data_IF_350474115930
#
_entry.id   IF_350474115930
#
_cell.length_a   1.000
_cell.length_b   1.000
_cell.length_c   1.000
_cell.angle_alpha   90.00
_cell.angle_beta   90.00
_cell.angle_gamma   90.00
#
_symmetry.space_group_name_H-M   'P 1'
#
loop_
_entity.id
_entity.type
_entity.pdbx_description
1 polymer ?
#
# COMPACT_ATOMS: atom_id res chain seq x y z
N UNK A 1 4.56 -15.98 -13.45
CA UNK A 1 4.76 -15.46 -12.54
C UNK A 1 4.36 -15.83 -11.71
N UNK A 2 4.46 -16.83 -10.65
CA UNK A 2 3.92 -17.38 -9.94
C UNK A 2 3.56 -16.07 -8.49
N UNK A 3 2.59 -16.46 -7.56
CA UNK A 3 1.94 -15.66 -6.47
C UNK A 3 3.42 -15.39 -5.60
N UNK A 4 3.68 -16.21 -4.99
CA UNK A 4 4.66 -16.65 -4.42
C UNK A 4 6.15 -15.95 -4.81
N UNK A 5 6.47 -15.53 -5.87
CA UNK A 5 7.53 -15.14 -6.69
C UNK A 5 7.47 -13.21 -6.12
N UNK A 6 6.24 -12.47 -5.18
CA UNK A 6 6.21 -11.83 -4.91
C UNK A 6 6.24 -11.51 -3.75
N UNK A 7 6.28 -12.56 -2.73
CA UNK A 7 6.08 -12.05 -1.30
C UNK A 7 7.52 -12.06 -0.96
N UNK A 8 7.83 -11.56 0.30
CA UNK A 8 8.55 -11.02 1.37
C UNK A 8 8.69 -9.13 1.11
N UNK A 9 9.86 -9.36 1.56
CA UNK A 9 9.27 -7.60 2.11
C UNK A 9 9.51 -6.31 1.36
N UNK A 10 9.14 -5.12 1.10
CA UNK A 10 9.30 -4.17 0.62
C UNK A 10 9.16 -2.96 0.77
N UNK A 11 9.58 -2.07 0.26
CA UNK A 11 9.86 -0.48 1.05
C UNK A 11 8.92 0.44 0.23
N UNK A 12 7.41 0.98 0.35
CA UNK A 12 6.86 1.84 -0.18
C UNK A 12 7.22 3.57 -0.04
N UNK A 13 7.71 4.26 -1.12
CA UNK A 13 8.21 5.75 -0.82
C UNK A 13 7.34 6.32 -1.92
N UNK A 14 7.54 7.62 -1.94
CA UNK A 14 7.02 8.51 -3.23
C UNK A 14 8.23 8.72 -4.27
N UNK A 15 7.82 8.39 -5.45
CA UNK A 15 8.43 8.55 -6.67
C UNK A 15 7.76 8.67 -7.96
N UNK A 16 8.46 9.11 -9.11
CA UNK A 16 7.83 9.66 -10.20
C UNK A 16 7.10 8.60 -11.22
N UNK A 17 6.29 8.39 -11.49
CA UNK A 17 5.42 7.30 -12.44
C UNK A 17 6.53 6.96 -13.23
N UNK A 18 6.78 5.33 -13.59
CA UNK A 18 7.36 5.31 -14.78
C UNK A 18 7.26 5.85 -15.98
N UNK A 19 7.38 6.39 -17.02
CA UNK A 19 7.40 7.29 -18.37
C UNK A 19 6.68 8.32 -18.43
N UNK A 20 6.38 8.65 -17.13
CA UNK A 20 6.31 10.36 -16.51
C UNK A 20 7.18 11.34 -15.91
N UNK A 21 9.04 10.77 -16.48
CA UNK A 21 9.72 11.68 -15.75
C UNK A 21 9.77 13.04 -16.37
N UNK A 22 9.37 13.25 -17.92
CA UNK A 22 9.26 14.34 -18.22
C UNK A 22 8.29 15.42 -17.85
N UNK A 23 6.97 14.85 -17.31
CA UNK A 23 5.81 16.04 -16.62
C UNK A 23 6.34 16.45 -15.64
N UNK A 24 7.44 15.97 -14.81
CA UNK A 24 7.73 15.79 -13.49
C UNK A 24 8.04 17.88 -13.16
N UNK A 25 7.13 18.18 -12.67
CA UNK A 25 7.51 20.01 -12.54
C UNK A 25 8.10 20.05 -11.46
N UNK A 26 8.80 21.22 -11.16
CA UNK A 26 10.30 21.56 -10.62
C UNK A 26 9.54 21.35 -8.88
N UNK A 27 8.80 21.81 -8.35
CA UNK A 27 7.76 22.24 -7.39
C UNK A 27 7.75 20.49 -6.74
N UNK A 28 7.16 19.74 -7.48
CA UNK A 28 7.24 18.36 -7.34
C UNK A 28 8.13 17.37 -7.13
N UNK A 29 9.39 18.18 -7.61
CA UNK A 29 10.71 17.35 -7.15
C UNK A 29 11.13 17.34 -6.35
N UNK A 30 10.98 19.21 -6.13
CA UNK A 30 11.39 19.32 -4.40
C UNK A 30 10.56 18.84 -3.35
N UNK A 31 9.35 18.32 -3.39
CA UNK A 31 8.64 17.55 -2.55
C UNK A 31 8.84 16.10 -2.45
N UNK A 32 9.10 15.31 -3.46
CA UNK A 32 9.63 14.13 -3.49
C UNK A 32 11.20 14.47 -2.76
N UNK A 33 11.92 15.06 -2.95
CA UNK A 33 13.05 14.99 -2.01
C UNK A 33 13.03 15.12 -0.23
N UNK A 34 11.69 15.97 -0.05
CA UNK A 34 11.84 16.42 0.91
C UNK A 34 10.89 15.42 1.63
N UNK A 35 9.72 14.74 1.10
CA UNK A 35 8.85 13.88 2.24
C UNK A 35 9.21 12.99 1.53
N UNK A 36 10.32 12.37 2.13
CA UNK A 36 10.73 10.66 2.17
C UNK A 36 9.84 9.80 3.63
N UNK A 37 8.37 10.10 2.99
CA UNK A 37 8.01 8.70 3.78
C UNK A 37 7.64 7.33 3.54
N UNK A 38 8.30 6.45 4.44
CA UNK A 38 8.56 5.39 3.90
C UNK A 38 7.91 4.04 4.80
N UNK A 39 7.12 3.19 3.72
CA UNK A 39 6.25 2.58 4.13
C UNK A 39 6.51 1.46 4.15
N UNK A 40 6.86 0.47 4.89
CA UNK A 40 6.81 -1.44 5.10
C UNK A 40 5.75 -1.65 4.77
N UNK A 41 5.89 -2.91 3.55
CA UNK A 41 4.73 -3.68 3.41
C UNK A 41 5.55 -4.99 3.40
N UNK A 42 5.17 -6.23 3.68
CA UNK A 42 5.27 -7.48 3.76
C UNK A 42 4.41 -8.34 3.21
N UNK A 43 4.88 -9.17 2.03
CA UNK A 43 3.79 -10.28 1.67
C UNK A 43 4.15 -11.24 1.91
N UNK A 44 3.14 -12.11 2.50
CA UNK A 44 3.64 -13.19 3.30
C UNK A 44 3.31 -14.56 2.05
N UNK A 45 4.24 -15.71 1.70
CA UNK A 45 4.21 -16.99 1.22
C UNK A 45 2.65 -17.53 1.20
N UNK A 46 2.05 -17.26 2.42
CA UNK A 46 0.64 -18.00 2.80
C UNK A 46 0.08 -17.22 2.17
N UNK A 47 -0.05 -16.28 1.10
CA UNK A 47 -1.41 -15.21 0.79
C UNK A 47 -1.70 -13.80 2.01
N UNK A 48 -0.89 -13.89 3.24
CA UNK A 48 -1.25 -12.62 3.73
C UNK A 48 -0.64 -11.55 3.77
N UNK A 49 -1.14 -10.29 4.07
CA UNK A 49 0.20 -9.28 4.30
C UNK A 49 0.03 -8.47 5.49
N UNK A 50 1.30 -7.66 5.49
CA UNK A 50 1.26 -6.53 6.75
C UNK A 50 1.88 -5.28 6.20
N UNK A 51 0.92 -3.98 6.19
CA UNK A 51 1.19 -2.74 6.01
C UNK A 51 1.42 -1.82 6.84
N UNK A 52 2.88 -0.72 6.71
CA UNK A 52 2.97 0.20 7.97
C UNK A 52 2.87 -0.47 9.84
N UNK A 53 3.08 -1.97 9.78
CA UNK A 53 2.98 -3.15 10.98
C UNK A 53 1.59 -2.69 11.92
N UNK A 54 0.48 -2.36 11.28
CA UNK A 54 -0.86 -1.55 11.55
C UNK A 54 -1.47 -2.02 10.79
N UNK A 55 -2.04 -2.76 9.96
CA UNK A 55 -2.74 -3.43 8.58
C UNK A 55 -2.60 -4.65 7.96
N UNK A 56 -3.34 -5.68 8.50
CA UNK A 56 -3.26 -6.95 8.01
C UNK A 56 -4.02 -7.11 7.09
N UNK A 57 -3.94 -8.04 6.48
CA UNK A 57 -5.25 -8.68 5.68
C UNK A 57 -4.73 -9.77 4.20
N UNK A 58 -5.37 -10.06 3.39
CA UNK A 58 -4.72 -11.51 2.27
C UNK A 58 -4.57 -10.37 1.18
N UNK A 59 -3.78 -11.04 0.43
CA UNK A 59 -3.27 -10.42 -0.79
C UNK A 59 -3.69 -11.60 -1.72
N UNK A 60 -3.67 -11.00 -3.07
CA UNK A 60 -4.10 -11.72 -4.69
C UNK A 60 -3.60 -11.05 -5.37
N UNK A 61 -2.60 -11.95 -6.32
CA UNK A 61 -2.27 -11.23 -7.67
C UNK A 61 -2.73 -11.91 -8.82
N UNK A 62 -3.21 -11.29 -9.14
CA UNK A 62 -4.25 -12.02 -10.75
C UNK A 62 -4.00 -10.91 -11.98
N UNK A 63 -3.67 -11.47 -13.02
CA UNK A 63 -4.34 -10.45 -14.48
C UNK A 63 -3.11 -9.10 -13.63
N UNK A 64 -1.67 -9.41 -13.32
CA UNK A 64 -0.65 -8.03 -13.22
C UNK A 64 -0.89 -7.27 -12.48
N UNK A 65 -2.00 -7.58 -11.61
CA UNK A 65 -2.62 -6.53 -10.53
C UNK A 65 -2.38 -7.26 -9.36
N UNK A 66 -1.86 -6.59 -8.38
CA UNK A 66 -1.68 -7.33 -6.68
C UNK A 66 -3.06 -6.19 -6.05
N UNK A 67 -3.85 -7.10 -5.46
CA UNK A 67 -4.96 -6.77 -4.86
C UNK A 67 -4.57 -6.80 -2.82
N UNK A 68 -4.60 -5.94 -2.15
CA UNK A 68 -4.52 -6.10 -1.24
C UNK A 68 -6.23 -5.90 -0.44
N UNK A 69 -6.41 -7.01 0.33
CA UNK A 69 -7.49 -6.54 1.25
C UNK A 69 -7.61 -6.92 2.75
N UNK A 70 -7.82 -5.76 3.34
CA UNK A 70 -7.47 -5.62 4.52
C UNK A 70 -8.60 -6.24 5.60
N UNK A 71 -8.29 -7.00 6.61
CA UNK A 71 -9.11 -7.49 7.27
C UNK A 71 -8.80 -7.40 8.83
N UNK A 72 -7.70 -6.73 9.44
CA UNK A 72 -7.33 -6.23 10.78
C UNK A 72 -6.83 -4.62 10.49
N UNK A 73 -7.15 -3.75 11.69
CA UNK A 73 -6.26 -2.63 11.33
C UNK A 73 -5.97 -2.44 12.90
N UNK A 74 -4.99 -2.29 13.62
CA UNK A 74 -4.22 -2.20 14.72
C UNK A 74 -4.62 -4.10 15.27
N UNK A 75 -4.38 -4.62 15.14
CA UNK A 75 -5.01 -6.24 15.86
C UNK A 75 -6.85 -6.13 15.87
N UNK A 76 -6.93 -5.39 15.39
CA UNK A 76 -8.96 -5.62 15.23
C UNK A 76 -9.63 -5.51 14.04
N UNK A 77 -10.59 -6.10 13.69
CA UNK A 77 -11.67 -6.18 12.70
C UNK A 77 -12.10 -5.17 12.64
N UNK A 78 -13.22 -4.86 11.23
CA UNK A 78 -13.86 -3.57 11.10
C UNK A 78 -15.11 -3.87 11.84
N UNK A 79 -15.28 -4.99 12.27
CA UNK A 79 -16.32 -5.39 13.53
C UNK A 79 -16.07 -4.57 14.94
N UNK A 80 -14.86 -5.38 15.66
CA UNK A 80 -13.99 -4.91 16.83
C UNK A 80 -14.25 -3.24 16.54
N UNK A 81 -13.13 -2.56 15.89
CA UNK A 81 -13.32 -1.50 15.67
C UNK A 81 -14.93 -0.55 16.00
N UNK A 82 -15.85 -0.63 15.05
CA UNK A 82 -16.82 -0.15 15.26
C UNK A 82 -17.88 -0.29 16.33
N UNK A 83 -17.74 -1.41 17.38
CA UNK A 83 -18.15 -1.86 18.98
C UNK A 83 -17.23 -0.95 19.54
N UNK A 84 -16.05 -1.05 19.71
CA UNK A 84 -15.16 -0.16 20.14
C UNK A 84 -15.53 1.45 20.04
N UNK A 85 -15.61 1.80 19.13
CA UNK A 85 -16.25 3.35 18.60
C UNK A 85 -17.31 3.52 19.62
N UNK A 86 -18.00 2.44 19.29
CA UNK A 86 -19.98 2.90 19.88
C UNK A 86 -19.45 2.51 21.66
N UNK A 87 -18.98 1.91 21.87
CA UNK A 87 -18.54 1.79 23.22
C UNK A 87 -18.18 2.79 24.07
N UNK A 88 -17.05 4.01 23.24
CA UNK A 88 -16.91 4.49 24.26
C UNK A 88 -17.04 5.96 23.06
N UNK A 89 -18.73 5.87 22.91
CA UNK A 89 -19.51 6.91 22.49
C UNK A 89 -18.64 8.04 21.42
N UNK A 90 -18.18 7.50 20.36
CA UNK A 90 -17.05 7.97 19.10
C UNK A 90 -17.69 7.46 17.95
N UNK A 91 -17.54 8.69 17.46
CA UNK A 91 -17.76 8.05 15.73
C UNK A 91 -16.83 7.14 15.20
N UNK A 92 -17.32 6.59 14.51
CA UNK A 92 -16.48 5.51 14.34
C UNK A 92 -15.59 5.95 12.58
N UNK A 93 -14.64 6.07 12.25
CA UNK A 93 -14.36 7.09 10.65
C UNK A 93 -13.21 6.32 9.81
N UNK A 94 -13.12 5.02 10.76
CA UNK A 94 -11.49 4.84 9.80
C UNK A 94 -12.34 2.86 8.60
N UNK A 95 -13.30 3.18 8.72
CA UNK A 95 -14.10 2.20 7.87
C UNK A 95 -13.31 1.99 6.59
N UNK A 96 -12.62 3.36 5.64
CA UNK A 96 -11.50 3.10 4.26
C UNK A 96 -10.59 2.40 4.51
N UNK A 97 -10.08 2.03 6.06
CA UNK A 97 -8.91 1.45 6.17
C UNK A 97 -9.33 -0.39 5.38
N UNK A 98 -10.24 -0.51 5.81
CA UNK A 98 -10.78 -1.97 5.39
C UNK A 98 -11.25 -2.15 3.69
N UNK A 99 -11.37 -0.62 2.86
CA UNK A 99 -11.62 -0.73 1.52
C UNK A 99 -10.31 -1.66 0.86
N UNK A 100 -10.40 -2.59 -0.34
CA UNK A 100 -9.54 -3.18 -0.65
C UNK A 100 -8.78 -2.00 -1.88
N UNK A 101 -7.08 -1.93 -1.62
CA UNK A 101 -6.74 -1.24 -2.55
C UNK A 101 -5.51 -1.78 -3.42
N UNK A 102 -4.74 -1.47 -4.16
CA UNK A 102 -4.48 -2.26 -5.80
C UNK A 102 -2.51 -1.70 -5.76
N UNK A 103 -2.10 -2.72 -6.49
CA UNK A 103 -1.02 -2.10 -6.84
C UNK A 103 -0.11 -3.13 -7.96
N UNK A 104 0.16 -2.42 -9.14
CA UNK A 104 0.68 -2.53 -10.05
C UNK A 104 2.07 -2.98 -10.45
N UNK A 105 2.45 -4.28 -11.14
CA UNK A 105 3.80 -3.98 -11.63
C UNK A 105 4.72 -2.97 -12.19
N UNK A 106 5.68 -2.32 -11.88
CA UNK A 106 6.05 -1.28 -12.80
C UNK A 106 7.67 -2.03 -12.76
N UNK A 107 8.41 -0.79 -13.88
CA UNK A 107 9.86 -1.77 -13.29
C UNK A 107 11.01 -1.46 -12.33
N UNK A 108 10.21 -0.66 -11.54
CA UNK A 108 11.09 -0.19 -10.18
C UNK A 108 10.57 -0.97 -9.08
N UNK A 109 9.56 -1.95 -9.61
CA UNK A 109 8.52 -3.18 -8.30
C UNK A 109 7.21 -3.10 -7.94
N UNK A 110 6.90 -2.32 -7.29
CA UNK A 110 4.97 -1.98 -7.50
C UNK A 110 4.52 -0.54 -7.15
N UNK A 111 3.79 -0.62 -7.90
CA UNK A 111 3.62 1.00 -8.14
C UNK A 111 2.04 1.30 -7.82
N UNK A 112 0.93 2.05 -6.77
CA UNK A 112 -0.17 2.55 -7.24
C UNK A 112 -0.84 2.89 -8.41
N UNK A 113 -1.94 2.24 -8.92
CA UNK A 113 -2.71 3.25 -9.96
C UNK A 113 -3.29 3.89 -10.13
N UNK A 114 -3.24 4.83 -11.67
CA UNK A 114 -3.86 6.38 -11.24
C UNK A 114 -2.96 6.68 -12.77
N UNK A 115 -3.69 8.46 -12.55
CA UNK A 115 -2.88 9.02 -13.80
C UNK A 115 -1.81 10.28 -13.60
N UNK A 116 -1.74 10.48 -12.13
CA UNK A 116 -0.44 11.49 -11.33
C UNK A 116 0.91 10.98 -11.74
N UNK A 117 1.74 12.10 -11.42
CA UNK A 117 3.04 11.80 -11.62
C UNK A 117 3.52 11.44 -11.02
N UNK A 118 3.32 11.90 -10.12
CA UNK A 118 4.15 11.17 -8.36
C UNK A 118 2.91 9.82 -8.36
N UNK A 119 3.71 8.85 -7.57
CA UNK A 119 2.64 7.87 -6.97
C UNK A 119 3.41 7.15 -5.84
N UNK A 120 3.05 6.18 -5.14
CA UNK A 120 3.61 5.51 -4.26
C UNK A 120 4.11 4.50 -4.98
N UNK A 121 5.44 4.24 -5.01
CA UNK A 121 6.62 2.78 -5.55
C UNK A 121 7.01 1.92 -4.43
N UNK A 122 7.17 0.56 -4.30
CA UNK A 122 7.36 -0.10 -3.54
C UNK A 122 8.76 -0.73 -4.04
N UNK A 123 9.73 -0.94 -3.08
CA UNK A 123 10.88 -1.56 -4.03
C UNK A 123 10.78 -2.56 -3.13
N UNK A 124 11.97 -3.93 -3.62
CA UNK A 124 12.64 -4.29 -2.44
C UNK A 124 13.87 -3.65 -1.54
N UNK A 125 14.32 -4.07 -0.25
CA UNK A 125 15.14 -3.78 0.43
C UNK A 125 16.02 -4.62 -0.56
N UNK A 126 17.17 -3.29 -0.42
CA UNK A 126 18.81 -3.94 -1.01
C UNK A 126 19.54 -4.98 -0.18
#
# INVERSE_FOLDING_TARGET
MRAADWAGDWIGGAGVRPGREDDLAPLERKRLERDREVFALELRADGTFLHKKTVEGLWIFEHDRLSLHPQRFLGKTLIEQRIACEIAEKEFRFAFVYDAWHLEPCPEGLCVPGDGVITTIYRRPE
#
